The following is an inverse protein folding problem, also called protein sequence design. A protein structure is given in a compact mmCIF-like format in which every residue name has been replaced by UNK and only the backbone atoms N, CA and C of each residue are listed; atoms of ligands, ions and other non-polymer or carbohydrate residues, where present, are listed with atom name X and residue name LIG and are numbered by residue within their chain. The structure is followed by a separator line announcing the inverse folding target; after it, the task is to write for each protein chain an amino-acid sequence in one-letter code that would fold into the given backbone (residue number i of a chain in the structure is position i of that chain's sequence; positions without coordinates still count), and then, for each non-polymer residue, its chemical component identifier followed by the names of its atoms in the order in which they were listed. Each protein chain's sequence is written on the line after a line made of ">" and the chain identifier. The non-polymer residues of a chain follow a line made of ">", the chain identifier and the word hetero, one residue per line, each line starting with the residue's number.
data_IF_142241482530
#
_entry.id   IF_142241482530
#
_cell.length_a   1.000
_cell.length_b   1.000
_cell.length_c   1.000
_cell.angle_alpha   90.00
_cell.angle_beta   90.00
_cell.angle_gamma   90.00
#
_symmetry.space_group_name_H-M   'P 1'
#
loop_
_entity.id
_entity.type
_entity.pdbx_description
1 polymer ?
#
# COMPACT_ATOMS: atom_id res chain seq x y z
N UNK A 1 10.74 -44.18 -3.21
CA UNK A 1 10.22 -43.54 -4.14
C UNK A 1 10.86 -42.68 -5.25
N UNK A 2 12.43 -42.38 -5.48
CA UNK A 2 13.00 -42.06 -6.36
C UNK A 2 12.55 -42.70 -7.72
N UNK A 3 12.46 -44.31 -7.80
CA UNK A 3 12.07 -45.00 -9.14
C UNK A 3 10.83 -44.79 -9.73
N UNK A 4 9.74 -44.09 -8.51
CA UNK A 4 8.03 -44.11 -8.87
C UNK A 4 7.92 -42.38 -9.45
N UNK A 5 8.90 -41.48 -9.17
CA UNK A 5 9.07 -40.81 -9.62
C UNK A 5 9.52 -40.36 -10.92
N UNK A 6 11.10 -41.09 -11.59
CA UNK A 6 11.13 -41.10 -12.34
C UNK A 6 10.09 -41.93 -13.74
N UNK A 7 9.23 -43.39 -13.48
CA UNK A 7 8.16 -43.66 -14.09
C UNK A 7 6.96 -42.96 -14.39
N UNK A 8 6.54 -42.25 -13.32
CA UNK A 8 5.52 -41.35 -13.28
C UNK A 8 5.78 -39.74 -13.36
N UNK A 9 6.79 -39.28 -13.38
CA UNK A 9 6.99 -37.57 -13.54
C UNK A 9 6.76 -36.52 -12.44
N UNK A 10 5.83 -37.39 -11.37
CA UNK A 10 5.96 -37.02 -10.25
C UNK A 10 6.92 -36.51 -9.23
N UNK A 11 7.01 -35.38 -8.89
CA UNK A 11 8.02 -35.09 -7.62
C UNK A 11 7.16 -34.94 -6.43
N UNK A 12 8.47 -35.98 -5.11
CA UNK A 12 7.39 -36.07 -4.11
C UNK A 12 7.96 -35.52 -3.24
N UNK A 13 6.95 -34.38 -2.07
CA UNK A 13 7.33 -33.61 -1.00
C UNK A 13 6.75 -33.88 0.17
N UNK A 14 7.76 -34.75 1.47
CA UNK A 14 7.25 -35.00 2.36
C UNK A 14 8.52 -34.65 3.42
N UNK A 15 7.84 -34.64 4.68
CA UNK A 15 8.95 -35.00 5.67
C UNK A 15 9.51 -36.39 5.94
N UNK A 16 10.47 -36.03 6.18
CA UNK A 16 11.54 -37.11 6.99
C UNK A 16 11.29 -38.02 7.97
N UNK A 17 10.34 -37.63 8.81
CA UNK A 17 9.72 -37.91 9.92
C UNK A 17 8.42 -38.78 9.69
N UNK A 18 7.93 -38.44 8.25
CA UNK A 18 6.65 -39.31 8.08
C UNK A 18 7.09 -40.26 6.54
N UNK A 19 8.14 -40.13 5.86
CA UNK A 19 9.01 -40.91 5.48
C UNK A 19 10.21 -41.36 4.91
N UNK A 20 10.43 -42.13 6.00
CA UNK A 20 11.73 -43.14 6.20
C UNK A 20 13.15 -43.29 4.61
N UNK A 21 14.29 -42.19 4.68
CA UNK A 21 14.13 -42.26 3.40
C UNK A 21 15.86 -43.57 3.39
N UNK A 22 16.07 -44.16 4.38
CA UNK A 22 17.04 -45.03 4.70
C UNK A 22 16.74 -46.54 4.85
N UNK A 23 15.36 -46.71 4.06
CA UNK A 23 15.09 -47.86 3.97
C UNK A 23 14.64 -48.16 2.55
N UNK A 24 15.40 -49.41 1.71
CA UNK A 24 15.26 -49.55 0.34
C UNK A 24 14.26 -50.95 0.60
N UNK A 25 12.63 -50.23 -0.24
CA UNK A 25 11.66 -51.61 -0.33
C UNK A 25 11.72 -52.09 -1.47
N UNK A 26 11.40 -53.14 -1.41
CA UNK A 26 11.28 -54.37 -2.92
C UNK A 26 9.98 -54.53 -2.81
N UNK A 27 9.38 -54.07 -3.84
CA UNK A 27 7.51 -54.22 -4.31
C UNK A 27 7.81 -55.18 -5.20
N UNK A 28 6.52 -55.86 -5.09
CA UNK A 28 6.24 -57.17 -6.39
C UNK A 28 5.24 -56.85 -6.90
N UNK A 29 4.42 -55.46 -7.21
CA UNK A 29 3.79 -55.69 -7.87
C UNK A 29 4.11 -54.45 -9.12
N UNK A 30 3.26 -55.39 -10.30
CA UNK A 30 3.48 -54.43 -11.51
C UNK A 30 2.00 -53.87 -12.02
N UNK A 31 2.02 -52.68 -12.37
CA UNK A 31 1.09 -52.10 -12.85
C UNK A 31 -0.18 -51.42 -11.52
N UNK A 32 0.39 -50.92 -10.85
CA UNK A 32 -0.07 -50.19 -9.76
C UNK A 32 -0.54 -49.00 -9.80
N UNK A 33 -1.48 -47.85 -9.33
CA UNK A 33 -1.18 -46.53 -9.58
C UNK A 33 -0.31 -45.93 -8.52
N UNK A 34 0.13 -44.66 -8.76
CA UNK A 34 1.07 -43.73 -8.12
C UNK A 34 0.56 -43.59 -6.78
N UNK A 35 -0.59 -43.53 -6.11
CA UNK A 35 -1.30 -43.61 -4.84
C UNK A 35 -1.21 -45.03 -4.28
N UNK A 36 -1.03 -46.04 -4.97
CA UNK A 36 -0.97 -47.61 -4.33
C UNK A 36 0.73 -47.52 -4.49
N UNK A 37 1.56 -47.38 -4.98
CA UNK A 37 2.79 -47.64 -4.69
C UNK A 37 3.40 -46.28 -3.67
N UNK A 38 2.59 -45.57 -3.73
CA UNK A 38 3.32 -44.73 -2.29
C UNK A 38 3.25 -45.50 -1.28
N UNK A 39 1.96 -45.59 -0.91
CA UNK A 39 1.06 -46.59 0.10
C UNK A 39 1.64 -48.26 0.50
N UNK A 40 2.39 -48.78 -0.50
CA UNK A 40 3.10 -49.71 -0.40
C UNK A 40 4.40 -49.65 0.09
N UNK A 41 5.27 -48.17 -0.53
CA UNK A 41 6.46 -48.12 -0.16
C UNK A 41 6.75 -47.79 1.02
N UNK A 42 5.90 -46.72 1.97
CA UNK A 42 5.65 -46.20 2.61
C UNK A 42 5.10 -47.00 4.03
N UNK A 43 4.45 -48.28 3.78
CA UNK A 43 3.53 -48.55 4.54
C UNK A 43 2.65 -48.51 5.58
N UNK A 44 2.31 -47.18 5.15
CA UNK A 44 1.17 -46.30 5.99
C UNK A 44 0.01 -45.91 4.61
N UNK A 45 -1.55 -45.87 4.92
CA UNK A 45 -2.61 -45.74 4.29
C UNK A 45 -3.28 -44.91 4.94
N UNK A 46 -2.98 -44.35 6.34
CA UNK A 46 -3.51 -43.33 6.42
C UNK A 46 -3.26 -41.81 6.43
N UNK A 47 -2.01 -42.16 5.33
CA UNK A 47 -1.23 -40.65 5.39
C UNK A 47 -2.08 -39.80 3.93
N UNK A 48 -2.42 -39.02 4.01
CA UNK A 48 -2.96 -38.00 2.88
C UNK A 48 -1.98 -37.55 1.94
N UNK A 49 -2.53 -37.87 0.76
CA UNK A 49 -1.81 -37.58 -0.85
C UNK A 49 -2.42 -36.40 -1.27
N UNK A 50 -1.80 -35.16 -1.29
CA UNK A 50 -2.46 -33.90 -2.01
C UNK A 50 -1.57 -33.41 -3.37
N UNK A 51 -2.05 -33.97 -4.74
CA UNK A 51 -1.84 -33.32 -5.77
C UNK A 51 -1.53 -31.80 -6.13
N UNK A 52 -0.55 -31.10 -6.58
CA UNK A 52 -0.48 -29.75 -6.82
C UNK A 52 0.52 -29.81 -7.92
N UNK A 53 0.12 -29.31 -9.00
CA UNK A 53 0.54 -29.31 -10.31
C UNK A 53 1.56 -30.67 -10.70
N UNK A 54 2.74 -30.89 -10.66
CA UNK A 54 3.35 -31.99 -10.89
C UNK A 54 3.79 -32.58 -9.66
N UNK A 55 3.85 -32.01 -8.65
CA UNK A 55 3.80 -32.52 -7.43
C UNK A 55 3.02 -32.81 -6.46
N UNK A 56 3.30 -34.15 -5.49
CA UNK A 56 2.49 -35.01 -4.43
C UNK A 56 3.11 -34.76 -3.72
N UNK A 57 2.12 -34.23 -2.50
CA UNK A 57 3.03 -33.96 -1.12
C UNK A 57 1.97 -35.30 -0.19
N UNK A 58 3.04 -35.58 0.65
CA UNK A 58 2.69 -36.76 1.57
C UNK A 58 2.69 -36.04 2.79
N UNK A 59 1.45 -36.02 3.00
CA UNK A 59 1.36 -35.60 4.62
C UNK A 59 0.86 -36.74 5.73
N UNK A 60 0.90 -36.35 6.84
CA UNK A 60 0.43 -37.66 8.17
C UNK A 60 -0.76 -37.38 7.75
N UNK A 61 -1.30 -38.86 8.31
CA UNK A 61 -3.08 -38.62 8.85
C UNK A 61 -3.18 -37.80 9.50
N UNK A 62 -4.58 -36.88 8.73
CA UNK A 62 -4.92 -35.66 9.92
C UNK A 62 -5.75 -36.54 10.95
N UNK A 63 -5.46 -36.07 11.86
CA UNK A 63 -5.34 -36.44 13.31
C UNK A 63 -7.12 -35.94 13.53
N UNK A 64 -7.80 -37.49 13.19
CA UNK A 64 -9.09 -36.78 14.04
C UNK A 64 -8.76 -36.63 15.32
N UNK A 65 -8.68 -35.38 15.77
CA UNK A 65 -8.56 -34.55 16.82
C UNK A 65 -10.48 -34.66 17.43
N UNK A 66 -10.94 -35.73 18.22
CA UNK A 66 -12.04 -36.20 18.70
C UNK A 66 -12.10 -34.98 19.82
N UNK A 67 -11.87 -33.52 19.39
CA UNK A 67 -11.94 -32.62 20.21
C UNK A 67 -13.23 -32.39 20.95
N UNK A 68 -13.24 -33.33 22.60
CA UNK A 68 -14.48 -33.58 23.05
C UNK A 68 -14.89 -31.18 22.57
N UNK A 69 -15.65 -30.89 22.38
CA UNK A 69 -15.99 -29.60 22.25
C UNK A 69 -16.00 -29.37 23.74
N UNK A 70 -15.52 -28.68 24.43
CA UNK A 70 -15.52 -27.70 25.35
C UNK A 70 -16.17 -27.00 24.53
N UNK A 71 -17.24 -26.54 24.44
CA UNK A 71 -18.27 -25.06 24.74
C UNK A 71 -17.55 -24.29 24.63
N UNK A 72 -16.59 -23.51 24.05
CA UNK A 72 -16.01 -22.21 24.11
C UNK A 72 -16.97 -21.60 23.36
N UNK A 73 -17.96 -20.81 23.95
CA UNK A 73 -18.56 -19.39 23.34
C UNK A 73 -17.98 -19.38 22.30
N UNK A 74 -18.34 -19.87 21.30
CA UNK A 74 -17.52 -19.11 20.08
C UNK A 74 -18.24 -17.17 20.20
N UNK A 75 -16.90 -16.52 20.35
CA UNK A 75 -17.32 -15.63 20.39
C UNK A 75 -17.85 -14.96 18.90
N UNK A 76 -18.89 -14.45 18.84
CA UNK A 76 -19.40 -14.63 17.20
C UNK A 76 -18.77 -13.84 16.56
N UNK A 77 -18.01 -13.69 15.41
CA UNK A 77 -17.37 -13.44 15.19
C UNK A 77 -17.94 -11.86 14.42
N UNK A 78 -17.23 -10.51 14.94
CA UNK A 78 -18.08 -9.07 15.21
C UNK A 78 -18.58 -8.60 13.39
N UNK A 79 -19.34 -8.48 13.64
CA UNK A 79 -20.58 -8.50 12.45
C UNK A 79 -20.22 -7.10 12.52
N UNK A 80 -19.84 -6.95 11.11
CA UNK A 80 -19.43 -5.61 9.98
C UNK A 80 -20.97 -5.17 9.42
N UNK A 81 -20.72 -3.35 9.20
CA UNK A 81 -21.20 -2.52 8.60
C UNK A 81 -20.57 -2.28 7.58
N UNK A 82 -20.57 -1.60 5.84
CA UNK A 82 -20.24 -0.94 5.00
C UNK A 82 -21.13 0.30 4.77
N UNK A 83 -20.33 1.58 4.74
CA UNK A 83 -20.88 2.75 4.71
C UNK A 83 -20.12 3.21 3.41
N UNK A 84 -20.80 3.56 2.42
CA UNK A 84 -20.20 3.88 1.19
C UNK A 84 -20.70 5.36 0.90
N UNK A 85 -20.10 6.23 -0.35
CA UNK A 85 -20.39 7.59 -0.36
C UNK A 85 -19.38 8.18 -1.17
N UNK A 86 -20.11 9.29 -1.74
CA UNK A 86 -19.38 10.34 -2.52
C UNK A 86 -19.40 11.56 -1.88
N UNK A 87 -17.62 12.17 -1.76
CA UNK A 87 -17.45 13.18 -0.89
C UNK A 87 -17.08 14.71 -2.39
N UNK A 88 -17.58 15.65 -2.01
CA UNK A 88 -17.27 16.78 -3.54
C UNK A 88 -17.25 17.84 -2.79
N UNK A 89 -16.41 18.95 -3.75
CA UNK A 89 -16.28 20.28 -3.14
C UNK A 89 -17.88 21.10 -2.95
N UNK A 90 -17.94 21.34 -1.81
CA UNK A 90 -19.75 22.32 -1.89
C UNK A 90 -19.67 23.40 -2.91
N UNK A 91 -18.60 24.60 -3.29
CA UNK A 91 -18.51 25.24 -4.44
C UNK A 91 -18.31 25.05 -6.02
N UNK A 92 -17.26 24.17 -6.08
CA UNK A 92 -17.33 23.88 -7.59
C UNK A 92 -17.94 22.23 -8.09
N UNK A 93 -18.62 21.57 -7.12
CA UNK A 93 -18.98 20.01 -7.04
C UNK A 93 -18.48 19.10 -7.54
N UNK A 94 -16.81 19.40 -7.42
CA UNK A 94 -15.71 18.38 -8.02
C UNK A 94 -15.64 17.51 -7.31
N UNK A 95 -14.92 16.12 -6.98
CA UNK A 95 -14.50 15.20 -6.17
C UNK A 95 -13.64 15.37 -4.95
N UNK A 96 -13.72 15.54 -4.13
CA UNK A 96 -12.94 15.91 -2.75
C UNK A 96 -11.78 15.00 -2.66
N UNK A 97 -10.37 14.66 -3.36
CA UNK A 97 -9.31 13.32 -3.69
C UNK A 97 -8.70 13.31 -2.29
N UNK A 98 -8.39 12.16 -2.28
CA UNK A 98 -7.77 11.54 -0.63
C UNK A 98 -8.12 12.33 0.68
N UNK A 99 -9.03 12.48 0.44
CA UNK A 99 -9.85 13.22 1.72
C UNK A 99 -9.63 11.92 2.91
N UNK A 100 -9.53 12.25 3.87
CA UNK A 100 -9.89 11.23 5.07
C UNK A 100 -11.33 11.04 5.48
N UNK A 101 -11.60 9.82 5.90
CA UNK A 101 -12.64 9.25 6.16
C UNK A 101 -12.01 8.83 7.41
N UNK A 102 -12.56 8.83 8.82
CA UNK A 102 -12.05 8.48 9.87
C UNK A 102 -12.92 8.22 10.86
N UNK A 103 -13.16 7.38 11.76
CA UNK A 103 -13.98 7.26 12.97
C UNK A 103 -13.17 7.21 14.45
N UNK A 104 -14.09 8.53 14.39
CA UNK A 104 -13.45 9.57 15.64
C UNK A 104 -13.33 8.72 16.74
N UNK A 105 -12.17 8.69 17.79
CA UNK A 105 -11.67 8.26 18.74
C UNK A 105 -11.19 6.87 18.44
N UNK A 106 -11.44 6.30 17.36
CA UNK A 106 -10.44 5.22 16.72
C UNK A 106 -9.25 5.87 15.62
N UNK A 107 -8.31 4.64 15.42
CA UNK A 107 -7.38 4.83 14.30
C UNK A 107 -8.21 3.96 12.99
N UNK A 108 -9.60 3.79 13.01
CA UNK A 108 -10.18 3.29 11.92
C UNK A 108 -10.30 4.14 10.76
N UNK A 109 -9.95 4.01 9.87
CA UNK A 109 -10.15 5.01 8.47
C UNK A 109 -9.92 4.38 7.44
N UNK A 110 -9.87 5.15 6.21
CA UNK A 110 -9.81 5.33 4.96
C UNK A 110 -10.24 6.66 4.31
N UNK A 111 -9.42 6.69 3.18
CA UNK A 111 -9.24 7.99 2.15
C UNK A 111 -10.72 7.76 0.97
N UNK A 112 -10.89 9.20 0.35
CA UNK A 112 -11.44 8.99 -0.86
C UNK A 112 -10.36 8.62 -2.16
N UNK A 113 -11.56 8.48 -3.27
CA UNK A 113 -10.49 8.00 -4.44
C UNK A 113 -10.39 9.29 -5.21
N UNK A 114 -9.70 8.67 -6.85
CA UNK A 114 -9.81 9.95 -7.50
C UNK A 114 -11.20 10.51 -7.81
N UNK A 115 -12.40 9.86 -7.73
CA UNK A 115 -13.45 10.36 -8.05
C UNK A 115 -14.58 11.35 -6.37
N UNK A 116 -13.45 10.62 -5.99
CA UNK A 116 -14.67 11.32 -4.44
C UNK A 116 -15.08 10.28 -3.45
N UNK A 117 -15.16 9.41 -4.15
CA UNK A 117 -15.93 7.56 -3.66
C UNK A 117 -14.92 7.11 -2.06
N UNK A 118 -15.64 7.22 -1.56
CA UNK A 118 -15.40 6.11 -0.02
C UNK A 118 -16.04 5.11 0.23
N UNK A 119 -15.31 3.71 0.80
CA UNK A 119 -15.86 2.85 1.42
C UNK A 119 -15.01 2.94 2.72
N UNK A 120 -16.00 2.81 3.81
CA UNK A 120 -15.20 2.25 5.28
C UNK A 120 -16.46 0.93 5.63
N UNK A 121 -15.54 -0.17 6.05
CA UNK A 121 -15.97 -1.27 6.53
C UNK A 121 -15.78 -1.15 8.74
N UNK A 122 -17.34 -1.10 9.13
CA UNK A 122 -16.60 -1.08 10.62
C UNK A 122 -17.63 -2.05 11.57
N UNK A 123 -17.46 -2.23 12.57
CA UNK A 123 -17.77 -3.36 13.21
C UNK A 123 -19.05 -2.93 13.88
N UNK A 124 -19.92 -3.60 14.11
CA UNK A 124 -21.22 -3.17 14.46
C UNK A 124 -21.49 -2.45 16.03
N UNK A 125 -20.85 -2.89 17.17
CA UNK A 125 -20.15 -2.10 18.01
C UNK A 125 -20.10 -0.72 18.10
N UNK A 126 -19.49 0.23 16.86
CA UNK A 126 -19.08 1.17 16.39
C UNK A 126 -19.96 2.00 15.90
N UNK A 127 -21.60 1.41 15.44
CA UNK A 127 -22.64 1.97 14.69
C UNK A 127 -22.70 3.30 15.18
N UNK A 128 -22.62 3.59 16.50
CA UNK A 128 -23.11 4.99 16.46
C UNK A 128 -22.25 6.15 16.96
N UNK A 129 -20.99 5.37 16.42
CA UNK A 129 -20.05 6.60 16.46
C UNK A 129 -20.33 7.67 15.19
N UNK A 130 -19.16 8.50 15.24
CA UNK A 130 -19.28 10.01 14.61
C UNK A 130 -18.00 9.86 13.26
N UNK A 131 -18.36 9.54 12.12
CA UNK A 131 -17.16 9.79 10.99
C UNK A 131 -16.88 11.41 10.91
N UNK A 132 -15.61 11.57 10.78
CA UNK A 132 -14.87 12.75 10.19
C UNK A 132 -14.49 12.62 9.27
N UNK A 133 -14.72 13.71 7.95
CA UNK A 133 -14.51 13.81 6.80
C UNK A 133 -13.24 15.08 6.38
N UNK A 134 -12.47 14.68 6.61
CA UNK A 134 -11.46 16.17 6.24
C UNK A 134 -10.35 15.95 5.12
N UNK A 135 -10.17 16.80 5.10
CA UNK A 135 -8.83 17.56 3.60
C UNK A 135 -8.68 19.01 4.15
N UNK A 136 -6.99 18.80 3.33
CA UNK A 136 -6.46 19.89 3.92
C UNK A 136 -7.19 21.52 2.73
N UNK A 137 -7.52 22.17 3.81
CA UNK A 137 -8.00 23.73 2.75
C UNK A 137 -9.23 23.73 3.10
N UNK A 138 -10.15 22.78 3.79
CA UNK A 138 -11.60 22.22 3.93
C UNK A 138 -12.00 22.39 5.28
N UNK A 139 -13.24 22.91 5.61
CA UNK A 139 -13.63 22.64 6.78
C UNK A 139 -14.21 20.83 7.55
N UNK A 140 -13.39 20.30 8.32
CA UNK A 140 -14.00 19.44 8.74
C UNK A 140 -15.42 19.33 9.09
N UNK A 141 -15.95 17.61 8.54
CA UNK A 141 -17.24 17.53 8.84
C UNK A 141 -17.53 16.42 9.64
N UNK A 142 -18.11 16.24 10.70
CA UNK A 142 -18.88 14.86 11.75
C UNK A 142 -20.24 14.81 11.20
N UNK A 143 -20.35 13.40 10.85
CA UNK A 143 -21.80 13.00 10.73
C UNK A 143 -21.46 11.48 11.71
N UNK A 144 -22.65 11.23 12.31
CA UNK A 144 -23.35 9.96 12.68
C UNK A 144 -23.24 8.90 11.48
N UNK A 145 -22.60 7.62 12.19
CA UNK A 145 -22.00 6.64 11.27
C UNK A 145 -23.73 5.61 11.07
N UNK A 146 -24.38 5.67 11.81
CA UNK A 146 -25.74 5.18 11.69
C UNK A 146 -26.57 5.98 10.91
N UNK A 147 -26.05 7.43 10.55
CA UNK A 147 -27.53 7.55 10.01
C UNK A 147 -26.72 7.34 8.16
N UNK A 148 -25.78 6.84 7.98
CA UNK A 148 -25.06 7.25 6.65
C UNK A 148 -25.18 5.28 6.03
N UNK A 149 -25.71 4.42 7.02
CA UNK A 149 -25.67 2.82 6.53
C UNK A 149 -27.21 3.12 5.86
N UNK A 150 -26.80 1.82 4.72
CA UNK A 150 -27.71 1.82 3.97
C UNK A 150 -28.39 3.00 2.82
N UNK A 151 -27.40 4.14 2.20
CA UNK A 151 -28.01 4.81 1.49
C UNK A 151 -26.48 5.13 0.55
N UNK A 152 -27.06 5.76 -0.29
CA UNK A 152 -26.32 6.65 -1.60
C UNK A 152 -25.67 8.07 -0.66
N UNK A 153 -24.84 7.91 -0.15
CA UNK A 153 -24.05 8.88 0.16
C UNK A 153 -23.39 10.31 -0.74
N UNK A 154 -24.45 11.72 -0.86
CA UNK A 154 -23.52 12.44 -1.51
C UNK A 154 -22.97 13.53 -0.04
N UNK A 155 -21.85 13.73 -0.29
CA UNK A 155 -21.91 14.73 1.18
C UNK A 155 -20.86 15.45 0.35
N UNK A 156 -20.69 16.92 1.27
CA UNK A 156 -19.76 18.26 0.33
C UNK A 156 -19.17 18.20 1.36
N UNK A 157 -17.64 18.81 1.48
CA UNK A 157 -16.86 19.55 2.00
C UNK A 157 -16.88 20.90 1.78
N UNK A 158 -17.01 22.11 2.80
CA UNK A 158 -16.70 23.17 2.50
C UNK A 158 -15.51 23.76 1.79
N UNK A 159 -15.24 24.51 1.39
CA UNK A 159 -13.82 25.28 1.44
C UNK A 159 -13.46 25.94 2.33
N UNK A 160 -12.41 26.20 3.06
CA UNK A 160 -12.28 27.39 4.02
C UNK A 160 -10.99 28.05 3.90
N UNK A 161 -12.30 29.43 3.40
CA UNK A 161 -11.50 30.26 2.94
C UNK A 161 -10.54 31.20 4.23
N UNK A 162 -9.70 31.77 4.53
CA UNK A 162 -8.71 32.73 5.14
C UNK A 162 -9.40 34.25 4.92
N UNK A 163 -9.65 34.65 5.79
CA UNK A 163 -10.24 35.71 5.77
C UNK A 163 -8.79 36.17 5.79
N UNK A 164 -8.55 37.90 4.47
CA UNK A 164 -7.50 37.95 4.80
C UNK A 164 -6.88 39.24 6.14
N UNK A 165 -7.93 39.60 6.80
CA UNK A 165 -8.10 40.39 8.23
C UNK A 165 -7.56 39.11 9.29
N UNK A 166 -7.71 38.07 9.35
CA UNK A 166 -7.23 37.27 10.52
C UNK A 166 -5.77 36.93 9.93
N UNK A 167 -5.37 36.78 8.74
CA UNK A 167 -3.70 36.77 8.96
C UNK A 167 -2.86 37.93 9.85
N UNK A 168 -2.80 37.77 10.32
CA UNK A 168 -1.62 38.70 11.25
C UNK A 168 -0.35 37.51 10.83
N UNK A 169 0.04 38.52 10.04
CA UNK A 169 1.31 37.86 9.48
C UNK A 169 2.44 37.79 10.65
N UNK A 170 2.29 36.34 11.21
CA UNK A 170 3.61 36.44 11.25
C UNK A 170 4.42 35.80 11.04
N UNK A 171 5.61 36.68 10.32
CA UNK A 171 6.36 35.95 9.23
C UNK A 171 7.43 35.29 10.19
N UNK A 172 6.98 33.89 10.25
CA UNK A 172 7.74 32.64 10.86
C UNK A 172 8.89 32.58 9.91
N UNK A 173 10.00 32.60 10.25
CA UNK A 173 11.07 32.35 9.47
C UNK A 173 11.01 30.86 8.68
N UNK A 174 11.36 30.52 8.12
CA UNK A 174 10.87 28.75 7.20
C UNK A 174 11.96 28.12 8.05
N UNK A 175 13.37 28.79 8.44
CA UNK A 175 13.92 27.74 8.80
C UNK A 175 13.49 27.47 10.26
N UNK A 176 13.62 28.47 11.34
CA UNK A 176 12.89 28.35 12.63
C UNK A 176 12.08 27.21 12.68
N UNK A 177 10.73 27.14 11.93
CA UNK A 177 9.70 26.48 12.00
C UNK A 177 10.29 25.52 11.53
N UNK A 178 10.94 24.91 10.11
CA UNK A 178 11.33 23.21 9.85
C UNK A 178 12.64 22.63 11.51
N UNK A 179 13.28 24.07 11.83
CA UNK A 179 13.99 23.03 12.71
C UNK A 179 12.80 23.08 14.30
N UNK A 180 12.07 23.89 14.68
CA UNK A 180 10.98 23.57 15.71
C UNK A 180 10.48 22.31 14.93
N UNK A 181 9.83 21.88 13.93
CA UNK A 181 9.25 20.78 13.62
C UNK A 181 10.44 19.25 14.14
N UNK A 182 11.61 19.24 13.26
CA UNK A 182 12.51 18.47 13.80
C UNK A 182 12.84 18.23 15.13
N UNK A 183 13.04 19.03 16.13
CA UNK A 183 13.38 18.73 17.30
C UNK A 183 12.03 18.74 18.04
N UNK A 184 10.86 18.53 18.00
CA UNK A 184 9.33 18.42 18.49
C UNK A 184 9.26 16.78 17.83
N UNK A 185 10.41 16.42 16.89
CA UNK A 185 9.62 15.08 16.57
C UNK A 185 9.59 13.86 17.66
N UNK A 186 10.19 14.06 18.60
CA UNK A 186 9.57 12.96 19.59
C UNK A 186 8.89 13.00 20.76
N UNK A 187 8.05 14.08 20.56
CA UNK A 187 7.04 14.61 21.46
C UNK A 187 5.50 14.33 20.25
N UNK A 188 5.73 14.48 18.99
CA UNK A 188 4.74 14.43 18.05
C UNK A 188 4.63 12.84 17.60
N UNK A 189 5.96 11.99 17.20
CA UNK A 189 5.44 10.79 16.44
C UNK A 189 5.79 9.91 17.87
N UNK A 190 5.31 8.42 17.04
CA UNK A 190 5.18 7.31 18.07
C UNK A 190 7.18 7.25 18.79
N UNK A 191 7.60 7.11 19.95
CA UNK A 191 8.37 6.50 20.22
C UNK A 191 8.64 5.02 20.82
N UNK A 192 7.39 4.83 20.23
CA UNK A 192 7.16 2.96 20.54
C UNK A 192 6.78 2.43 19.40
N UNK A 193 7.21 0.85 19.34
CA UNK A 193 6.97 0.40 17.85
C UNK A 193 5.17 0.18 17.90
N UNK A 194 4.73 -0.16 16.79
CA UNK A 194 3.39 0.03 16.48
C UNK A 194 2.88 -0.88 15.16
N UNK A 195 1.86 -1.63 15.35
CA UNK A 195 1.36 -1.91 13.87
C UNK A 195 0.45 -1.29 13.09
N UNK A 196 0.57 -1.00 12.15
CA UNK A 196 -0.43 -0.19 11.12
C UNK A 196 -0.67 -1.84 9.99
N UNK A 197 -2.48 -1.44 9.94
CA UNK A 197 -2.80 -2.25 8.71
C UNK A 197 -3.04 -1.32 8.01
N UNK A 198 -2.23 -1.51 6.57
CA UNK A 198 -2.30 -0.67 5.25
C UNK A 198 -3.17 -1.33 4.61
N UNK A 199 -4.10 -0.86 3.58
CA UNK A 199 -4.05 -1.01 1.98
C UNK A 199 -3.02 -0.29 1.35
N UNK A 200 -2.45 -1.07 0.46
CA UNK A 200 -1.88 -0.55 -0.63
C UNK A 200 -2.44 -1.28 -1.86
N UNK A 201 -2.05 -0.28 -3.09
CA UNK A 201 -2.74 -0.31 -4.60
C UNK A 201 -1.18 0.37 -5.13
N UNK A 202 -0.89 -0.19 -6.73
CA UNK A 202 0.12 0.16 -7.48
C UNK A 202 -0.55 0.09 -8.65
N UNK A 203 -0.20 1.01 -9.57
CA UNK A 203 -1.17 0.74 -10.71
C UNK A 203 0.43 1.47 -12.20
N UNK A 204 0.02 0.60 -13.29
CA UNK A 204 0.70 1.00 -14.34
C UNK A 204 0.25 1.51 -15.50
N UNK A 205 0.19 2.39 -16.16
CA UNK A 205 -0.33 2.70 -17.64
C UNK A 205 0.58 3.01 -18.66
N UNK A 206 0.14 2.71 -19.92
CA UNK A 206 1.03 3.38 -20.83
C UNK A 206 0.18 3.81 -22.01
N UNK A 207 0.45 4.86 -22.43
CA UNK A 207 -0.02 6.11 -23.18
C UNK A 207 -2.03 6.07 -22.58
N UNK A 208 -2.22 6.08 -21.49
CA UNK A 208 -3.41 6.07 -20.80
C UNK A 208 -4.36 4.77 -20.81
N UNK A 209 -3.50 4.07 -21.28
CA UNK A 209 -3.87 2.26 -21.19
C UNK A 209 -3.51 1.66 -20.05
N UNK A 210 -4.39 0.97 -19.21
CA UNK A 210 -4.47 -0.19 -18.49
C UNK A 210 -3.28 -1.16 -18.48
N UNK A 211 -2.14 -1.61 -17.97
CA UNK A 211 -1.18 -2.52 -17.97
C UNK A 211 -1.58 -3.48 -16.84
N UNK A 212 -1.90 -2.80 -15.89
CA UNK A 212 -1.34 -4.05 -14.56
C UNK A 212 -1.92 -2.53 -13.35
N UNK A 213 -3.08 -3.36 -12.54
CA UNK A 213 -3.02 -3.04 -10.89
C UNK A 213 -2.93 -4.08 -9.57
N UNK A 214 -2.19 -3.73 -8.85
CA UNK A 214 -1.77 -5.02 -7.86
C UNK A 214 -2.05 -4.02 -6.18
N UNK A 215 -3.58 -4.75 -5.44
CA UNK A 215 -3.76 -4.18 -4.53
C UNK A 215 -3.30 -5.05 -3.21
N UNK A 216 -3.04 -4.88 -2.33
CA UNK A 216 -2.80 -5.58 -0.94
C UNK A 216 -2.94 -4.69 0.17
N UNK A 217 -2.85 -5.63 1.35
CA UNK A 217 -3.52 -5.26 2.73
C UNK A 217 -1.76 -5.69 3.27
N UNK A 218 -1.37 -4.88 4.08
CA UNK A 218 -0.52 -5.56 4.59
C UNK A 218 -0.59 -5.17 6.33
N UNK A 219 0.00 -6.12 7.29
CA UNK A 219 0.50 -5.63 8.43
C UNK A 219 1.88 -5.71 8.62
N UNK A 220 2.26 -4.17 8.63
CA UNK A 220 3.64 -3.18 9.49
C UNK A 220 3.79 -3.17 10.24
N UNK A 221 4.69 -4.03 10.59
CA UNK A 221 5.82 -3.65 11.94
C UNK A 221 6.25 -2.53 12.04
N UNK A 222 5.84 -1.19 12.32
CA UNK A 222 6.11 -0.27 12.04
C UNK A 222 7.51 0.38 13.47
N UNK A 223 8.82 0.56 13.13
CA UNK A 223 9.82 0.42 14.15
C UNK A 223 9.41 2.13 14.75
N UNK A 224 10.26 1.86 16.16
CA UNK A 224 10.62 3.09 16.99
C UNK A 224 11.22 4.08 16.40
N UNK A 225 10.92 5.58 16.85
CA UNK A 225 12.16 6.83 15.85
C UNK A 225 13.34 6.30 16.78
N UNK A 226 13.39 6.26 17.96
CA UNK A 226 15.11 6.04 18.74
C UNK A 226 15.29 4.58 17.64
N UNK A 227 14.68 3.54 17.50
CA UNK A 227 15.40 2.93 16.25
C UNK A 227 15.79 2.70 14.86
N UNK A 228 16.26 3.85 14.72
CA UNK A 228 16.55 4.58 13.06
C UNK A 228 17.47 3.32 12.19
N UNK A 229 18.04 2.68 12.88
CA UNK A 229 18.48 1.30 12.52
C UNK A 229 17.71 0.44 12.26
N UNK A 230 16.60 0.12 12.83
CA UNK A 230 15.58 -1.07 12.68
C UNK A 230 15.25 -1.12 11.49
N UNK A 231 14.86 -1.82 10.33
CA UNK A 231 14.01 -1.45 9.64
C UNK A 231 12.67 -1.93 9.94
N UNK A 232 11.52 -1.03 9.25
CA UNK A 232 10.01 -1.86 9.20
C UNK A 232 9.70 -3.16 8.72
N UNK A 233 8.97 -4.33 9.43
CA UNK A 233 8.82 -4.97 8.81
C UNK A 233 7.15 -5.04 7.98
N UNK A 234 7.17 -6.07 6.99
CA UNK A 234 5.97 -5.87 6.35
C UNK A 234 5.31 -7.63 6.35
N UNK A 235 4.21 -8.07 6.66
CA UNK A 235 3.36 -8.81 6.22
C UNK A 235 2.46 -8.84 5.72
N UNK A 236 1.97 -10.19 4.44
CA UNK A 236 0.86 -9.58 3.93
C UNK A 236 -0.27 -10.57 4.10
N UNK A 237 -1.46 -9.86 4.25
CA UNK A 237 -2.71 -10.49 4.97
C UNK A 237 -3.32 -10.75 3.60
N UNK A 238 -3.70 -9.90 2.61
CA UNK A 238 -4.53 -10.12 1.50
C UNK A 238 -4.19 -9.49 0.05
N UNK A 239 -4.29 -10.04 -0.50
CA UNK A 239 -3.38 -9.33 -2.00
C UNK A 239 -4.16 -9.45 -3.50
N UNK A 240 -4.31 -8.93 -4.52
CA UNK A 240 -5.13 -9.33 -5.71
C UNK A 240 -4.00 -8.58 -6.95
N UNK A 241 -4.14 -9.11 -7.90
CA UNK A 241 -3.63 -8.55 -9.06
C UNK A 241 -4.25 -8.85 -10.12
N UNK A 242 -3.92 -7.87 -11.20
CA UNK A 242 -4.85 -7.83 -12.63
C UNK A 242 -3.74 -7.09 -13.09
N UNK A 243 -3.51 -8.09 -14.54
CA UNK A 243 -2.75 -7.70 -15.92
C UNK A 243 -3.25 -7.53 -16.75
N UNK A 244 -3.00 -6.92 -17.39
CA UNK A 244 -3.71 -7.03 -19.14
C UNK A 244 -3.23 -7.73 -20.64
N UNK A 245 -3.09 -9.38 -20.22
CA UNK A 245 -2.41 -9.86 -21.28
C UNK A 245 -2.36 -9.74 -22.60
N UNK A 246 -3.58 -8.68 -22.92
CA UNK A 246 -3.20 -8.04 -24.60
C UNK A 246 -2.37 -7.33 -25.05
N UNK A 247 -1.07 -6.76 -23.85
CA UNK A 247 -0.18 -5.95 -24.07
C UNK A 247 1.01 -6.89 -24.12
N UNK A 248 1.24 -7.12 -25.62
CA UNK A 248 2.21 -8.17 -26.35
C UNK A 248 3.53 -7.24 -26.22
N UNK A 249 3.72 -6.31 -25.04
CA UNK A 249 4.87 -5.82 -24.88
C UNK A 249 4.71 -6.07 -23.20
N UNK A 250 5.48 -7.27 -23.01
CA UNK A 250 5.89 -7.31 -21.21
C UNK A 250 6.87 -6.37 -21.52
N UNK A 251 6.26 -5.26 -20.55
CA UNK A 251 7.15 -3.57 -20.02
C UNK A 251 8.19 -4.52 -19.12
N UNK A 252 9.38 -4.79 -19.36
CA UNK A 252 10.09 -5.03 -18.26
C UNK A 252 11.12 -3.83 -17.95
N UNK A 253 10.56 -2.91 -17.25
CA UNK A 253 11.05 -2.17 -16.75
C UNK A 253 10.13 -2.46 -14.62
N UNK A 254 11.61 -2.52 -14.55
CA UNK A 254 11.59 -2.24 -13.01
C UNK A 254 11.75 -0.75 -12.61
N UNK A 255 11.00 -0.57 -11.76
CA UNK A 255 10.66 1.10 -11.26
C UNK A 255 10.80 0.90 -9.63
N UNK A 256 11.25 1.56 -8.92
CA UNK A 256 11.20 1.60 -7.81
C UNK A 256 9.83 2.33 -7.17
N UNK A 257 9.24 0.87 -6.64
CA UNK A 257 7.40 1.02 -6.34
C UNK A 257 7.44 -0.18 -5.15
N UNK A 258 6.19 -0.39 -4.61
CA UNK A 258 5.90 -1.54 -3.55
C UNK A 258 6.09 -0.47 -2.16
N UNK A 259 5.45 -1.91 -1.38
CA UNK A 259 5.37 -1.43 -0.24
C UNK A 259 6.42 -0.61 0.44
N UNK A 260 7.71 -1.52 0.25
CA UNK A 260 9.04 -0.60 0.99
C UNK A 260 8.97 0.44 0.94
N UNK A 261 9.21 0.42 -0.57
CA UNK A 261 9.34 2.35 -1.14
C UNK A 261 8.39 3.28 -0.65
N UNK A 262 6.80 2.84 -0.10
CA UNK A 262 5.98 3.96 0.68
C UNK A 262 6.88 4.04 2.29
N UNK A 263 7.19 3.13 2.75
CA UNK A 263 7.88 3.08 4.15
C UNK A 263 9.38 4.09 4.28
N UNK A 264 9.85 3.89 3.37
CA UNK A 264 10.94 4.66 3.05
C UNK A 264 11.05 6.11 2.71
N UNK A 265 9.16 6.62 2.64
CA UNK A 265 8.76 8.01 2.59
C UNK A 265 8.23 8.42 3.82
N UNK A 266 8.75 7.86 4.81
CA UNK A 266 8.40 8.31 5.68
C UNK A 266 9.32 9.43 6.70
N UNK A 267 9.55 10.84 5.94
CA UNK A 267 10.35 11.56 6.27
C UNK A 267 10.73 12.38 7.67
N UNK A 268 9.26 11.62 8.74
CA UNK A 268 9.54 12.15 10.29
C UNK A 268 10.55 10.85 10.26
N UNK A 269 10.43 9.71 10.26
CA UNK A 269 11.70 8.61 10.51
C UNK A 269 13.07 8.93 10.00
N UNK A 270 13.13 8.85 9.03
CA UNK A 270 14.18 9.16 7.91
C UNK A 270 14.04 10.43 7.31
N UNK A 271 14.93 11.54 8.10
CA UNK A 271 15.16 12.81 7.76
C UNK A 271 16.00 12.91 6.47
N UNK A 272 15.57 13.48 6.12
CA UNK A 272 15.99 13.77 4.27
C UNK A 272 16.67 15.21 4.04
N UNK A 273 17.41 15.39 3.54
CA UNK A 273 18.79 16.08 3.19
C UNK A 273 18.39 18.00 3.04
N UNK A 274 17.05 17.69 3.09
CA UNK A 274 15.96 19.28 2.69
C UNK A 274 15.33 19.59 4.64
N UNK A 275 16.00 19.12 5.21
CA UNK A 275 15.31 18.94 7.13
C UNK A 275 16.55 19.30 7.79
N UNK A 276 17.28 19.54 7.13
CA UNK A 276 18.80 19.40 7.51
C UNK A 276 19.57 21.19 7.18
N UNK A 277 18.14 22.01 7.51
CA UNK A 277 18.49 23.15 7.79
C UNK A 277 19.79 24.14 8.08
N UNK A 278 20.19 23.51 8.86
CA UNK A 278 21.67 24.03 9.69
C UNK A 278 22.82 23.52 8.88
N UNK A 279 22.81 22.50 8.11
CA UNK A 279 23.99 21.82 7.49
C UNK A 279 25.17 23.09 6.81
N UNK A 280 26.36 23.13 6.68
CA UNK A 280 26.52 24.32 6.50
C UNK A 280 26.92 24.52 5.08
N UNK A 281 26.63 23.13 4.43
CA UNK A 281 26.53 22.96 2.72
C UNK A 281 25.28 22.51 2.62
N UNK A 282 24.40 23.17 3.04
CA UNK A 282 22.89 23.23 2.61
C UNK A 282 22.33 23.50 1.70
N UNK A 283 21.82 22.42 0.69
CA UNK A 283 21.42 23.19 -0.67
C UNK A 283 20.35 23.56 -1.37
N UNK A 284 19.68 23.86 -0.39
CA UNK A 284 18.08 24.33 -0.50
C UNK A 284 18.27 26.08 0.16
N UNK A 285 17.24 26.41 -0.42
CA UNK A 285 16.44 27.62 0.01
C UNK A 285 15.12 27.79 0.13
N UNK A 286 14.79 28.22 1.20
CA UNK A 286 13.02 27.81 2.08
C UNK A 286 12.42 29.21 1.92
N UNK A 287 10.77 29.25 2.09
CA UNK A 287 10.20 30.11 1.78
C UNK A 287 9.19 29.93 2.55
N UNK A 288 8.71 30.84 3.05
CA UNK A 288 7.39 30.92 3.57
C UNK A 288 6.05 30.79 2.77
N UNK A 289 4.99 30.09 3.20
CA UNK A 289 4.32 30.49 2.12
C UNK A 289 2.75 30.49 2.69
N UNK A 290 1.70 30.47 2.08
CA UNK A 290 0.16 31.27 2.82
C UNK A 290 -0.25 30.04 4.27
N UNK A 291 -0.98 30.79 4.71
CA UNK A 291 -1.63 29.77 6.14
C UNK A 291 -2.54 28.91 5.27
N UNK A 292 -2.97 27.66 5.74
CA UNK A 292 -3.95 26.83 5.34
C UNK A 292 -4.69 26.19 6.71
N UNK A 293 -5.70 25.35 6.28
CA UNK A 293 -6.37 24.51 7.91
C UNK A 293 -6.13 23.64 7.39
N UNK A 294 -6.41 22.15 8.52
CA UNK A 294 -6.76 20.99 8.48
C UNK A 294 -7.01 20.21 9.91
N UNK A 295 -8.17 19.69 9.63
CA UNK A 295 -9.01 19.44 11.09
C UNK A 295 -9.65 20.83 11.98
N UNK A 296 -9.59 21.57 11.12
CA UNK A 296 -9.77 22.62 12.26
C UNK A 296 -8.67 23.31 12.41
N UNK A 297 -7.42 22.96 12.56
CA UNK A 297 -6.04 23.36 12.79
C UNK A 297 -5.19 24.50 12.17
N UNK A 298 -4.77 25.34 12.52
CA UNK A 298 -3.94 26.29 11.41
C UNK A 298 -2.98 25.58 11.10
N UNK A 299 -2.35 25.98 10.19
CA UNK A 299 -1.15 25.10 9.08
C UNK A 299 -0.73 26.41 8.84
N UNK A 300 0.94 26.16 9.04
CA UNK A 300 1.94 26.66 7.91
C UNK A 300 2.26 26.35 7.08
N UNK A 301 2.37 26.70 5.51
CA UNK A 301 3.23 26.68 4.76
C UNK A 301 4.82 26.90 4.33
N UNK A 302 5.72 25.54 4.31
CA UNK A 302 7.02 25.91 3.87
C UNK A 302 7.33 25.35 2.29
N UNK A 303 7.86 26.20 1.86
CA UNK A 303 8.18 26.07 0.55
C UNK A 303 9.75 25.83 0.26
N UNK A 304 10.22 24.94 -0.01
CA UNK A 304 11.82 24.23 -0.61
C UNK A 304 12.31 23.99 -1.53
N UNK A 305 13.08 25.01 -2.10
CA UNK A 305 13.59 24.45 -3.35
C UNK A 305 15.44 24.43 -3.38
N UNK A 306 15.95 23.84 -4.36
CA UNK A 306 17.51 23.93 -4.51
C UNK A 306 18.16 25.54 -4.71
N UNK A 307 18.89 25.60 -4.01
CA UNK A 307 19.94 26.72 -4.67
C UNK A 307 20.66 26.52 -6.21
N UNK A 308 20.10 27.94 -6.93
CA UNK A 308 20.36 27.85 -8.26
C UNK A 308 21.82 27.39 -8.43
N UNK A 309 22.60 27.42 -7.58
CA UNK A 309 24.13 26.49 -7.94
C UNK A 309 24.29 25.57 -7.94
N UNK A 310 23.43 24.77 -7.44
CA UNK A 310 23.64 23.54 -7.59
C UNK A 310 22.52 22.89 -8.29
N UNK A 311 23.40 21.70 -9.49
CA UNK A 311 22.67 21.36 -10.28
C UNK A 311 22.51 19.55 -10.57
N UNK A 312 22.64 19.36 -9.14
CA UNK A 312 22.19 17.88 -8.96
C UNK A 312 20.49 17.28 -8.89
N UNK A 313 19.75 16.75 -9.26
CA UNK A 313 18.23 16.45 -9.53
C UNK A 313 17.88 16.14 -7.78
N UNK A 314 17.61 17.09 -7.59
CA UNK A 314 17.36 17.19 -5.55
C UNK A 314 15.33 17.40 -6.01
N UNK A 315 15.30 17.40 -4.63
CA UNK A 315 13.70 17.97 -4.22
C UNK A 315 13.68 18.89 -4.21
N UNK A 316 12.05 19.45 -4.65
CA UNK A 316 11.70 20.36 -4.11
C UNK A 316 10.00 20.15 -3.37
N UNK A 317 9.16 21.47 -3.14
CA UNK A 317 8.03 20.97 -2.57
C UNK A 317 7.83 22.26 -1.44
N UNK A 318 6.46 21.32 -0.91
CA UNK A 318 6.13 22.07 0.23
C UNK A 318 5.76 21.49 1.12
N UNK A 319 5.79 21.78 2.44
CA UNK A 319 5.89 21.10 3.85
C UNK A 319 4.84 21.74 4.81
N UNK A 320 3.88 21.18 5.24
CA UNK A 320 2.50 21.66 5.94
C UNK A 320 2.65 21.61 7.45
N UNK A 321 2.54 21.85 8.45
CA UNK A 321 3.32 22.15 9.80
C UNK A 321 2.23 22.61 10.45
N UNK A 322 1.67 22.37 11.63
CA UNK A 322 0.33 22.45 12.41
C UNK A 322 1.38 23.62 13.35
N UNK A 323 0.39 24.72 13.68
CA UNK A 323 0.77 26.04 14.36
C UNK A 323 0.89 25.49 15.62
N UNK A 324 0.36 24.32 16.00
CA UNK A 324 0.31 24.54 17.81
C UNK A 324 1.18 23.62 18.20
N UNK A 325 1.38 22.51 17.42
CA UNK A 325 2.80 21.57 18.36
C UNK A 325 3.92 21.47 17.30
N UNK A 326 3.81 21.73 16.10
CA UNK A 326 5.14 22.28 14.94
C UNK A 326 4.87 20.67 14.26
N UNK A 327 4.05 19.85 14.22
CA UNK A 327 3.76 18.56 13.35
C UNK A 327 3.75 18.43 12.12
N UNK A 328 4.60 17.95 11.39
CA UNK A 328 4.54 18.05 9.97
C UNK A 328 2.83 17.29 9.67
N UNK A 329 1.93 17.72 9.13
CA UNK A 329 0.31 16.89 8.82
C UNK A 329 0.84 16.64 7.02
N UNK A 330 1.21 17.29 6.28
CA UNK A 330 1.39 16.74 5.28
C UNK A 330 3.00 17.30 4.47
N UNK A 331 3.75 16.73 4.02
CA UNK A 331 4.43 17.17 2.59
C UNK A 331 3.83 16.91 1.14
N UNK A 332 4.07 17.89 0.20
CA UNK A 332 4.23 17.39 -0.96
C UNK A 332 5.62 17.60 -1.75
N UNK A 333 6.32 16.56 -2.10
CA UNK A 333 7.53 16.50 -2.29
C UNK A 333 7.64 16.46 -4.49
N UNK A 334 8.68 17.01 -4.95
CA UNK A 334 8.79 16.12 -6.13
C UNK A 334 10.06 16.65 -6.55
N UNK A 335 10.69 15.80 -7.78
CA UNK A 335 12.26 16.17 -7.92
C UNK A 335 12.06 17.65 -8.87
N UNK A 336 12.93 18.16 -8.60
CA UNK A 336 12.79 19.92 -9.25
C UNK A 336 13.20 19.31 -11.01
N UNK A 337 12.03 19.63 -11.82
CA UNK A 337 11.96 19.77 -13.04
C UNK A 337 12.61 19.84 -13.97
N UNK A 338 13.57 20.97 -13.71
CA UNK A 338 14.99 21.21 -14.27
C UNK A 338 15.99 20.45 -14.69
N UNK A 339 15.79 19.44 -13.60
CA UNK A 339 17.30 18.20 -13.28
C UNK A 339 16.40 16.65 -13.48
N UNK A 340 14.86 16.61 -13.68
CA UNK A 340 14.41 15.70 -13.60
C UNK A 340 15.11 13.97 -14.45
N UNK A 341 15.41 14.93 -15.62
CA UNK A 341 16.47 13.55 -16.48
C UNK A 341 17.34 12.51 -15.99
N UNK A 342 18.07 13.88 -15.41
CA UNK A 342 19.12 13.01 -14.61
C UNK A 342 18.64 12.77 -13.64
N UNK A 343 17.40 12.57 -13.05
CA UNK A 343 17.57 11.38 -11.66
C UNK A 343 16.33 9.93 -12.61
N UNK A 344 16.94 9.52 -13.62
CA UNK A 344 16.46 8.52 -14.06
C UNK A 344 16.99 7.31 -13.43
N UNK A 345 18.08 7.32 -13.50
CA UNK A 345 19.01 6.11 -12.78
C UNK A 345 18.32 6.41 -11.72
N UNK A 346 17.74 6.77 -11.09
CA UNK A 346 17.31 6.79 -8.97
C UNK A 346 15.79 5.65 -9.02
N UNK A 347 15.21 5.84 -10.13
CA UNK A 347 13.76 5.46 -10.22
C UNK A 347 13.80 3.99 -11.19
N UNK A 348 14.48 4.04 -12.46
CA UNK A 348 14.70 2.64 -13.04
C UNK A 348 16.11 1.84 -12.84
N UNK A 349 15.51 0.61 -11.84
CA UNK A 349 16.34 -0.05 -11.53
C UNK A 349 16.63 -0.89 -12.80
N UNK A 350 15.74 -1.03 -13.54
CA UNK A 350 15.99 -2.26 -14.52
C UNK A 350 15.12 -1.89 -15.78
N UNK A 351 15.95 -2.14 -17.02
CA UNK A 351 14.48 -2.00 -18.42
C UNK A 351 15.38 -3.00 -19.62
N UNK A 352 14.05 -3.36 -20.38
CA UNK A 352 14.83 -4.32 -20.95
C UNK A 352 15.57 -3.49 -22.09
N UNK A 353 16.80 -4.24 -23.03
CA UNK A 353 17.80 -3.59 -24.05
C UNK A 353 16.72 -2.84 -24.97
N UNK A 354 15.12 -2.87 -25.52
CA UNK A 354 15.43 -2.25 -26.64
C UNK A 354 14.59 -1.31 -26.57
N UNK A 355 14.48 -0.96 -25.42
CA UNK A 355 13.67 0.17 -24.22
C UNK A 355 14.31 1.24 -23.85
N UNK A 356 14.30 2.44 -23.69
CA UNK A 356 14.79 3.10 -22.54
C UNK A 356 13.70 4.39 -22.50
N UNK A 357 13.96 4.08 -21.04
CA UNK A 357 12.84 5.17 -20.39
C UNK A 357 13.82 6.59 -19.92
N UNK A 358 12.88 7.22 -19.76
CA UNK A 358 13.30 8.88 -19.23
C UNK A 358 12.68 9.44 -18.35
N UNK A 359 13.12 9.55 -16.82
CA UNK A 359 12.03 10.70 -16.07
C UNK A 359 11.91 11.81 -16.48
N UNK A 360 10.52 11.94 -16.26
CA UNK A 360 9.74 13.40 -16.85
C UNK A 360 9.18 14.06 -15.45
N UNK A 361 8.54 13.34 -14.61
CA UNK A 361 8.14 13.66 -13.13
C UNK A 361 8.01 12.65 -12.39
N UNK A 362 8.14 13.29 -10.85
CA UNK A 362 8.18 12.16 -9.99
C UNK A 362 7.72 13.24 -8.88
N UNK A 363 6.27 12.75 -8.42
CA UNK A 363 5.90 13.26 -7.18
C UNK A 363 5.31 12.73 -5.89
N UNK A 364 5.57 13.17 -4.80
CA UNK A 364 4.72 12.53 -3.67
C UNK A 364 4.86 12.73 -2.81
N UNK A 365 3.07 12.21 -2.51
CA UNK A 365 2.69 13.49 -1.15
C UNK A 365 2.21 12.25 -0.17
N UNK A 366 3.09 12.61 1.05
CA UNK A 366 3.31 12.09 2.12
C UNK A 366 1.94 12.50 3.44
N UNK A 367 1.24 12.02 4.12
CA UNK A 367 0.04 12.80 5.04
C UNK A 367 0.53 11.96 6.81
N UNK A 368 0.43 12.46 7.17
CA UNK A 368 0.22 12.25 8.71
C UNK A 368 -0.96 12.54 9.46
N UNK A 369 -1.68 11.78 10.28
CA UNK A 369 -2.70 12.42 11.44
C UNK A 369 -2.16 11.69 12.60
N UNK A 370 -3.38 12.28 13.59
CA UNK A 370 -3.25 12.08 14.97
C UNK A 370 -4.37 11.07 14.87
N UNK A 371 -3.84 10.26 16.55
CA UNK A 371 -4.16 9.27 17.11
C UNK A 371 -3.86 9.41 18.76
N UNK A 372 -4.56 9.58 19.27
CA UNK A 372 -4.25 9.77 21.03
C UNK A 372 -3.47 10.94 21.18
N UNK A 373 -3.09 11.88 20.06
CA UNK A 373 -2.23 12.54 20.75
C UNK A 373 -1.14 12.56 19.94
N UNK A 374 -0.60 11.21 19.15
CA UNK A 374 0.77 10.96 18.02
C UNK A 374 0.27 10.75 16.73
N UNK A 375 0.98 11.17 16.05
CA UNK A 375 1.26 11.55 14.74
C UNK A 375 1.29 10.26 13.96
N UNK A 376 0.58 9.43 13.28
CA UNK A 376 1.58 8.32 12.34
C UNK A 376 1.16 8.64 10.81
N UNK A 377 1.87 8.05 10.04
CA UNK A 377 1.74 7.68 8.68
C UNK A 377 0.32 7.55 8.27
N UNK A 378 -0.22 8.44 7.37
CA UNK A 378 -2.05 8.03 7.52
C UNK A 378 -1.97 7.98 5.18
N UNK A 379 -1.39 8.51 4.82
CA UNK A 379 -1.31 8.49 3.32
C UNK A 379 -0.01 8.51 2.70
N UNK A 380 0.06 8.15 1.60
CA UNK A 380 1.37 7.79 0.94
C UNK A 380 0.93 7.63 -0.91
N UNK A 381 0.77 8.98 -1.46
CA UNK A 381 1.17 8.21 -2.59
C UNK A 381 2.10 9.09 -3.68
N UNK A 382 2.71 7.96 -4.85
CA UNK A 382 3.99 8.72 -5.32
C UNK A 382 2.92 7.98 -7.27
N UNK A 383 3.91 9.49 -7.60
CA UNK A 383 2.62 9.56 -8.71
C UNK A 383 4.23 10.05 -9.75
N UNK A 384 4.78 8.59 -10.90
CA UNK A 384 6.15 8.73 -11.90
C UNK A 384 5.51 8.49 -13.12
N UNK A 385 5.75 9.15 -13.93
CA UNK A 385 6.00 9.67 -15.31
C UNK A 385 7.24 9.05 -16.12
N UNK A 386 7.24 8.48 -16.97
CA UNK A 386 8.60 7.98 -18.03
C UNK A 386 8.08 8.31 -19.04
N UNK A 387 9.22 8.71 -19.97
CA UNK A 387 8.89 8.83 -21.70
C UNK A 387 9.41 7.47 -22.10
N UNK A 388 9.35 6.80 -22.69
CA UNK A 388 9.69 5.55 -23.07
C UNK A 388 9.55 5.79 -24.76
N UNK A 389 10.85 5.45 -25.10
CA UNK A 389 11.73 5.27 -26.52
C UNK A 389 11.73 3.73 -26.88
N UNK A 390 11.30 3.11 -28.06
CA UNK A 390 11.97 2.21 -28.57
C UNK A 390 13.13 2.09 -30.01
N UNK A 391 13.48 1.25 -29.90
CA UNK A 391 14.97 1.34 -30.52
C UNK A 391 14.47 1.19 -32.15
N UNK A 392 13.28 0.93 -31.86
CA UNK A 392 13.04 0.51 -33.75
C UNK A 392 11.64 1.14 -34.46
N UNK A 393 11.20 2.10 -33.35
CA UNK A 393 10.12 2.54 -33.81
C UNK A 393 10.47 4.11 -33.52
N UNK A 394 10.50 5.35 -34.69
CA UNK A 394 10.72 6.36 -34.75
C UNK A 394 9.88 7.38 -33.92
N UNK A 395 8.42 7.05 -34.52
CA UNK A 395 7.42 8.00 -34.22
C UNK A 395 6.53 8.21 -33.06
N UNK A 396 6.53 6.93 -32.56
CA UNK A 396 6.06 6.91 -31.01
C UNK A 396 7.22 6.93 -29.50
N UNK A 397 6.63 7.80 -28.91
CA UNK A 397 7.47 7.88 -27.55
C UNK A 397 6.45 7.93 -26.28
N UNK A 398 5.65 6.93 -26.09
CA UNK A 398 4.62 6.64 -25.03
C UNK A 398 4.92 7.15 -23.90
N UNK A 399 3.83 7.81 -23.52
CA UNK A 399 3.88 8.06 -21.84
C UNK A 399 4.10 6.97 -20.96
N UNK A 400 4.91 6.36 -19.92
CA UNK A 400 4.68 5.56 -18.63
C UNK A 400 4.48 6.09 -17.71
N UNK A 401 3.07 5.78 -17.15
CA UNK A 401 2.67 6.71 -15.59
C UNK A 401 2.65 5.03 -15.43
N UNK A 402 3.75 5.23 -13.61
CA UNK A 402 3.11 4.46 -12.88
C UNK A 402 2.87 5.16 -11.50
N UNK A 403 1.79 4.60 -10.76
CA UNK A 403 1.75 4.90 -9.29
C UNK A 403 1.21 4.20 -8.30
N UNK A 404 2.01 4.51 -7.24
CA UNK A 404 1.55 3.64 -5.92
C UNK A 404 0.58 4.50 -4.80
N UNK A 405 0.13 3.59 -4.43
CA UNK A 405 -0.75 4.15 -2.72
C UNK A 405 -1.15 3.69 -1.36
N UNK A 406 -0.80 4.18 -0.61
CA UNK A 406 -0.51 3.27 0.56
C UNK A 406 -1.68 4.27 1.37
N UNK A 407 -2.56 3.64 2.18
CA UNK A 407 -3.39 4.44 3.10
C UNK A 407 -2.92 3.50 4.46
N UNK A 408 -3.33 4.16 5.59
CA UNK A 408 -2.99 3.73 6.75
C UNK A 408 -4.63 3.56 7.60
N UNK A 409 -5.05 2.14 7.81
CA UNK A 409 -6.45 1.72 7.56
C UNK A 409 -6.84 1.52 9.32
N UNK A 410 -5.89 1.26 10.00
CA UNK A 410 -5.73 1.34 11.31
C UNK A 410 -4.61 1.20 12.00
N UNK A 411 -4.24 1.59 13.47
CA UNK A 411 -2.92 1.78 14.17
C UNK A 411 -3.60 1.03 15.28
N UNK A 412 -2.60 0.43 15.91
CA UNK A 412 -2.66 -0.96 16.70
C UNK A 412 -1.14 -0.87 17.56
N UNK A 413 -1.33 -0.57 19.07
CA UNK A 413 -0.02 0.02 19.75
C UNK A 413 0.04 -0.79 21.25
N UNK A 414 -1.08 -2.45 20.53
CA UNK A 414 -1.01 -3.59 21.60
C UNK A 414 -0.18 -4.26 21.16
N UNK A 415 0.48 -4.88 22.12
CA UNK A 415 1.22 -6.22 22.11
C UNK A 415 1.87 -6.70 20.96
N UNK A 416 2.69 -5.01 20.72
CA UNK A 416 3.78 -5.25 18.97
C UNK A 416 5.12 -5.71 19.42
N UNK A 417 5.00 -6.62 18.69
CA UNK A 417 6.06 -7.56 18.26
C UNK A 417 6.87 -8.05 17.17
N UNK A 418 8.07 -7.60 17.10
CA UNK A 418 8.47 -8.64 15.60
C UNK A 418 7.94 -9.50 14.89
N UNK A 419 7.56 -9.60 13.47
CA UNK A 419 7.52 -10.79 12.64
C UNK A 419 8.49 -11.94 12.71
N UNK A 420 7.88 -13.33 12.65
CA UNK A 420 8.75 -14.01 12.66
C UNK A 420 9.43 -14.08 11.35
N UNK A 421 11.02 -14.52 10.85
CA UNK A 421 11.24 -14.59 9.46
C UNK A 421 10.50 -15.37 8.43
N UNK A 422 9.20 -16.28 9.14
CA UNK A 422 8.46 -17.12 7.82
C UNK A 422 7.29 -16.56 7.83
N UNK A 423 6.79 -15.17 9.00
CA UNK A 423 5.66 -13.83 8.64
C UNK A 423 5.81 -12.98 7.49
N UNK A 424 7.47 -12.87 7.48
CA UNK A 424 8.02 -11.20 6.99
C UNK A 424 8.11 -11.34 5.73
N UNK A 425 7.33 -10.53 4.63
CA UNK A 425 7.93 -10.16 3.18
C UNK A 425 9.49 -9.69 3.19
N UNK A 426 10.17 -10.60 2.28
CA UNK A 426 10.96 -10.13 2.20
C UNK A 426 11.31 -8.84 1.38
N UNK A 427 12.03 -7.79 2.05
CA UNK A 427 12.42 -6.17 1.27
C UNK A 427 12.16 -6.69 -0.30
N UNK A 428 12.88 -7.43 -0.76
CA UNK A 428 12.58 -7.28 -2.48
C UNK A 428 11.78 -7.54 -3.12
N UNK A 429 10.58 -8.33 -2.36
CA UNK A 429 9.88 -9.12 -3.22
C UNK A 429 8.89 -7.98 -3.89
N UNK A 430 9.11 -8.31 -5.44
CA UNK A 430 7.65 -7.91 -6.15
C UNK A 430 6.50 -8.53 -6.55
N UNK A 431 5.41 -7.45 -6.24
CA UNK A 431 4.51 -8.32 -5.79
C UNK A 431 3.45 -8.81 -7.60
N UNK A 432 4.60 -8.02 -8.11
CA UNK A 432 4.09 -8.35 -9.54
C UNK A 432 4.17 -9.90 -10.06
N UNK A 433 4.96 -10.49 -9.09
CA UNK A 433 5.81 -11.81 -10.14
C UNK A 433 4.58 -13.22 -9.42
N UNK A 434 3.29 -12.68 -8.57
CA UNK A 434 2.52 -13.49 -8.14
C UNK A 434 0.98 -13.48 -8.69
N UNK A 435 0.77 -14.46 -8.85
CA UNK A 435 -0.68 -14.90 -9.80
C UNK A 435 -2.03 -14.92 -8.62
N UNK A 436 -2.63 -14.21 -8.64
CA UNK A 436 -3.86 -14.56 -7.75
C UNK A 436 -5.31 -13.80 -8.68
N UNK A 437 -6.71 -14.50 -8.74
CA UNK A 437 -8.17 -14.16 -9.04
C UNK A 437 -8.34 -13.12 -8.33
N UNK A 438 -9.22 -11.92 -9.08
CA UNK A 438 -9.85 -11.21 -8.66
C UNK A 438 -11.49 -11.65 -7.95
N UNK A 439 -11.60 -11.28 -6.81
CA UNK A 439 -13.21 -11.45 -6.58
C UNK A 439 -13.29 -10.33 -6.12
N UNK A 440 -14.95 -9.83 -5.88
CA UNK A 440 -15.25 -8.58 -6.24
C UNK A 440 -15.89 -8.65 -4.69
N UNK A 441 -15.84 -9.51 -3.64
CA UNK A 441 -16.16 -10.16 -2.57
C UNK A 441 -14.58 -9.94 -1.54
N UNK A 442 -13.72 -9.85 -2.28
CA UNK A 442 -12.16 -10.10 -1.46
C UNK A 442 -11.73 -9.49 -0.61
N UNK A 443 -12.37 -8.14 -0.65
CA UNK A 443 -12.11 -7.38 0.38
C UNK A 443 -13.07 -7.15 1.81
N UNK A 444 -14.08 -7.99 1.82
CA UNK A 444 -15.27 -7.56 2.59
C UNK A 444 -14.39 -7.31 4.17
N UNK A 445 -13.80 -7.88 4.80
CA UNK A 445 -13.31 -7.49 6.00
C UNK A 445 -12.25 -6.39 6.45
N UNK A 446 -11.90 -5.99 4.91
CA UNK A 446 -10.68 -4.80 4.93
C UNK A 446 -11.30 -3.11 4.66
N UNK A 447 -10.41 -2.55 5.15
CA UNK A 447 -10.66 -1.02 4.76
C UNK A 447 -9.79 -0.76 3.31
N UNK A 448 -10.46 -0.91 2.27
CA UNK A 448 -9.62 -0.53 0.77
C UNK A 448 -10.65 0.42 0.36
N UNK A 449 -9.28 1.20 -0.61
CA UNK A 449 -10.15 2.37 -1.30
C UNK A 449 -10.87 1.97 -2.68
N UNK A 450 -11.63 2.41 -3.18
CA UNK A 450 -12.58 2.21 -4.07
C UNK A 450 -12.13 2.12 -4.89
N UNK A 451 -12.38 1.14 -6.09
CA UNK A 451 -11.94 1.16 -7.57
C UNK A 451 -12.59 2.54 -8.25
N UNK A 452 -12.07 3.29 -9.08
CA UNK A 452 -12.01 4.44 -9.90
C UNK A 452 -13.28 3.52 -11.04
N UNK A 453 -14.48 4.30 -11.13
CA UNK A 453 -15.61 3.63 -12.18
C UNK A 453 -14.52 3.14 -13.46
N UNK A 454 -14.45 4.46 -14.20
CA UNK A 454 -13.05 4.11 -15.25
C UNK A 454 -12.58 2.94 -15.31
N UNK A 455 -11.70 2.52 -13.84
CA UNK A 455 -10.60 1.13 -14.09
C UNK A 455 -11.59 0.14 -13.55
N UNK A 456 -12.61 0.23 -12.94
CA UNK A 456 -13.37 -0.99 -12.81
C UNK A 456 -13.99 -1.66 -13.91
N UNK A 457 -14.53 -0.29 -14.71
CA UNK A 457 -15.14 -0.66 -16.07
C UNK A 457 -13.46 -1.56 -17.25
N UNK A 458 -12.42 -0.86 -17.14
CA UNK A 458 -11.58 -2.06 -17.50
C UNK A 458 -11.31 -3.00 -17.51
N UNK A 459 -11.15 -3.58 -15.71
CA UNK A 459 -10.97 -4.50 -15.01
C UNK A 459 -11.91 -6.04 -15.53
N UNK A 460 -13.29 -5.18 -15.29
CA UNK A 460 -14.47 -5.98 -15.44
C UNK A 460 -14.28 -6.71 -16.93
N UNK A 461 -13.89 -6.10 -17.99
CA UNK A 461 -13.47 -6.08 -19.31
C UNK A 461 -12.38 -7.13 -19.41
N UNK A 462 -11.15 -7.15 -18.79
CA UNK A 462 -10.19 -7.99 -18.51
C UNK A 462 -10.74 -9.18 -17.73
N UNK A 463 -11.13 -9.61 -16.91
CA UNK A 463 -11.64 -10.29 -16.21
C UNK A 463 -12.79 -11.38 -17.10
N UNK A 464 -13.72 -10.64 -17.69
CA UNK A 464 -14.36 -11.71 -18.71
C UNK A 464 -13.83 -12.38 -20.16
N UNK A 465 -12.66 -11.55 -20.41
CA UNK A 465 -11.72 -12.07 -21.25
C UNK A 465 -11.18 -13.47 -20.31
N UNK A 466 -9.94 -13.34 -20.17
CA UNK A 466 -9.46 -14.07 -19.58
C UNK A 466 -10.54 -15.29 -19.42
N UNK A 467 -11.94 -15.50 -18.93
CA UNK A 467 -12.63 -16.36 -18.53
C UNK A 467 -12.87 -17.23 -19.75
N UNK A 468 -13.34 -16.17 -20.74
CA UNK A 468 -13.39 -16.98 -22.39
C UNK A 468 -12.06 -17.30 -22.93
N UNK A 469 -11.19 -16.98 -22.90
CA UNK A 469 -9.72 -17.78 -23.29
C UNK A 469 -9.63 -19.27 -22.49
N UNK A 470 -9.92 -19.39 -20.92
CA UNK A 470 -10.12 -20.22 -20.16
C UNK A 470 -11.12 -21.17 -20.31
N UNK A 471 -11.86 -20.78 -20.86
CA UNK A 471 -13.06 -21.78 -21.81
C UNK A 471 -13.12 -22.08 -22.94
N UNK A 472 -12.05 -21.54 -23.86
CA UNK A 472 -11.88 -22.05 -25.33
C UNK A 472 -10.64 -22.96 -25.21
N UNK A 473 -9.54 -22.91 -24.08
CA UNK A 473 -8.08 -24.03 -23.78
C UNK A 473 -8.70 -25.07 -22.98
N UNK A 474 -10.03 -25.63 -22.63
CA UNK A 474 -10.98 -26.31 -22.28
C UNK A 474 -11.17 -27.62 -23.16
#
# INVERSE_FOLDING_TARGET
>A
LSKVSEQSGYLFVYDSKVVNNDIEVRTKKKNCTVRQAIYEIVGDRTLELKVIGNHILILPPAEKVVRKRKVSEETPLPAYFTITGLLRDKETGDPVVSASVILQGTSIGNITNKNGEFRLNLPDSLKNGKLSFSHLGYVAQSIEASTLIGRDNVLSLEPKIVPLQEVLIRLVEPKKLLREMVNQRGENYSLNPVYLTTFYREGVQLKNKFQSLTEAVFKVYKSSLPEMNVSDQVKLLKMSKIDNRESTDSLVAKIRAGIQACLQLDIMKDLPDFLSVDAEDNPYMYTSGDITFIDDRCVNVVYFEQKRSVRSPLYCGALYIDSENSALVQARIEINPKYIKEATRIFVVRQAPKINLTTQKVVYTISYKPWKGTYYIHHIRGDLYFKMKRKRFFFSNPTLHTWFEMVTCLVDTENVTRFSRAERLPPRTVLADEEFKYDEHFWEDFNVIPLEEELSRIIEKVALKIEKIDQQEE
#
